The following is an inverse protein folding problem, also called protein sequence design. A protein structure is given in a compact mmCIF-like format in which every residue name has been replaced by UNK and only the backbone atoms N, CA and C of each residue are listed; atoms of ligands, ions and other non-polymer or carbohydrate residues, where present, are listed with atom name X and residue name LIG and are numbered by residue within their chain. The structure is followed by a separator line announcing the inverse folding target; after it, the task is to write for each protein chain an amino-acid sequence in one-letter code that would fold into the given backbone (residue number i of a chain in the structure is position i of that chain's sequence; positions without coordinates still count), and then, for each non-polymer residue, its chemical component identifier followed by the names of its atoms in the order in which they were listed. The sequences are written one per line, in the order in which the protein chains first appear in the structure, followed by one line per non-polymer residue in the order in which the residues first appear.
data_IF_061803160508
#
_entry.id   IF_061803160508
#
_cell.length_a   1.000
_cell.length_b   1.000
_cell.length_c   1.000
_cell.angle_alpha   90.00
_cell.angle_beta   90.00
_cell.angle_gamma   90.00
#
_symmetry.space_group_name_H-M   'P 1'
#
loop_
_entity.id
_entity.type
_entity.pdbx_description
1 polymer ?
#
# COMPACT_ATOMS: atom_id res chain seq x y z
N UNK A 1 -19.42 -1.86 -0.92
CA UNK A 1 -19.43 -3.33 -0.67
C UNK A 1 -19.89 -3.94 0.56
N UNK A 2 -19.11 -3.76 1.27
CA UNK A 2 -18.96 -4.13 2.84
C UNK A 2 -19.76 -3.02 3.83
N UNK A 3 -20.39 -1.80 2.87
CA UNK A 3 -21.00 -0.89 4.17
C UNK A 3 -22.24 -1.55 4.68
N UNK A 4 -23.22 -2.23 4.19
CA UNK A 4 -24.78 -3.30 4.78
C UNK A 4 -24.19 -4.41 5.75
N UNK A 5 -23.04 -5.06 5.62
CA UNK A 5 -22.41 -6.37 6.26
C UNK A 5 -21.98 -5.93 7.78
N UNK A 6 -22.12 -6.62 8.79
CA UNK A 6 -21.54 -7.31 10.00
C UNK A 6 -20.32 -6.77 9.50
N UNK A 7 -19.79 -5.98 10.19
CA UNK A 7 -17.79 -5.52 10.36
C UNK A 7 -17.34 -6.09 11.37
N UNK A 8 -16.81 -7.77 12.19
CA UNK A 8 -16.04 -8.01 13.34
C UNK A 8 -14.93 -6.73 13.37
N UNK A 9 -14.68 -6.83 14.26
CA UNK A 9 -13.41 -6.34 15.23
C UNK A 9 -12.52 -6.23 14.18
N UNK A 10 -11.64 -7.78 13.12
CA UNK A 10 -10.62 -7.66 12.42
C UNK A 10 -11.27 -7.96 10.90
N UNK A 11 -11.30 -7.29 9.72
CA UNK A 11 -11.46 -7.84 8.44
C UNK A 11 -10.20 -7.91 7.95
N UNK A 12 -9.94 -9.21 7.18
CA UNK A 12 -9.31 -9.07 6.39
C UNK A 12 -9.37 -8.96 4.56
N UNK A 13 -8.67 -8.37 4.35
CA UNK A 13 -9.51 -7.79 2.84
C UNK A 13 -8.58 -8.59 1.84
N UNK A 14 -7.27 -8.79 2.05
CA UNK A 14 -6.37 -9.41 1.21
C UNK A 14 -5.35 -10.60 1.77
N UNK A 15 -5.45 -11.65 1.50
CA UNK A 15 -4.57 -12.72 1.60
C UNK A 15 -3.82 -13.59 0.78
N UNK A 16 -2.51 -13.26 0.35
CA UNK A 16 -1.61 -14.22 -0.66
C UNK A 16 -2.11 -15.50 -0.85
N UNK A 17 -3.05 -16.38 0.41
CA UNK A 17 -2.40 -17.89 0.37
C UNK A 17 -4.21 -17.82 1.00
N UNK A 18 -5.09 -16.87 -0.01
CA UNK A 18 -6.21 -17.27 0.11
C UNK A 18 -6.60 -18.18 -1.50
N UNK A 19 -7.35 -18.79 -1.46
CA UNK A 19 -7.56 -19.63 -2.96
C UNK A 19 -7.81 -19.08 -3.96
N UNK A 20 -8.44 -17.77 -3.54
CA UNK A 20 -8.11 -16.51 -4.79
C UNK A 20 -8.21 -15.33 -4.22
N UNK A 21 -6.96 -14.96 -4.00
CA UNK A 21 -6.46 -13.52 -3.36
C UNK A 21 -7.05 -12.52 -3.88
N UNK A 22 -7.19 -12.16 -5.29
CA UNK A 22 -8.00 -10.95 -6.15
C UNK A 22 -9.15 -11.04 -6.53
N UNK A 23 -10.08 -11.94 -6.59
CA UNK A 23 -11.49 -11.59 -6.15
C UNK A 23 -11.98 -10.68 -5.80
N UNK A 24 -11.80 -10.13 -5.03
CA UNK A 24 -12.05 -8.54 -4.57
C UNK A 24 -11.38 -7.46 -5.53
N UNK A 25 -10.54 -7.67 -6.03
CA UNK A 25 -9.39 -7.02 -6.94
C UNK A 25 -9.70 -6.92 -8.08
N UNK A 26 -9.57 -5.79 -8.35
CA UNK A 26 -8.91 -5.18 -9.84
C UNK A 26 -7.40 -5.42 -9.96
N UNK A 27 -7.13 -5.63 -11.52
CA UNK A 27 -5.48 -5.35 -11.52
C UNK A 27 -5.61 -5.08 -13.01
N UNK A 28 -4.84 -3.99 -12.53
CA UNK A 28 -4.08 -3.32 -14.03
C UNK A 28 -2.41 -3.28 -14.04
N UNK A 29 -2.17 -3.69 -15.49
CA UNK A 29 -0.83 -3.92 -15.92
C UNK A 29 -0.58 -3.20 -16.68
N UNK A 30 0.62 -2.66 -17.29
CA UNK A 30 0.95 -1.95 -18.23
C UNK A 30 1.40 -2.92 -19.15
N UNK A 31 0.54 -2.97 -20.54
CA UNK A 31 0.57 -3.80 -21.63
C UNK A 31 1.98 -3.31 -22.91
N UNK A 32 2.45 -2.55 -22.51
CA UNK A 32 3.44 -1.88 -23.65
C UNK A 32 4.78 -2.70 -22.81
N UNK A 33 5.09 -2.98 -21.75
CA UNK A 33 6.02 -3.92 -20.82
C UNK A 33 5.93 -4.62 -20.18
N UNK A 34 5.57 -6.02 -21.37
CA UNK A 34 5.17 -7.19 -20.64
C UNK A 34 5.93 -8.27 -19.93
N UNK A 35 8.01 -7.65 -20.45
CA UNK A 35 8.29 -8.16 -19.89
C UNK A 35 9.10 -7.98 -18.23
N UNK A 36 8.95 -6.53 -17.98
CA UNK A 36 8.58 -5.78 -16.36
C UNK A 36 7.38 -5.48 -15.95
N UNK A 37 6.15 -5.77 -16.27
CA UNK A 37 4.94 -5.00 -15.81
C UNK A 37 4.26 -5.90 -15.74
N UNK A 38 4.13 -6.83 -14.46
CA UNK A 38 2.89 -8.03 -14.11
C UNK A 38 3.09 -7.96 -12.67
N UNK A 39 1.55 -8.99 -12.80
CA UNK A 39 1.56 -9.52 -11.18
C UNK A 39 1.52 -11.22 -11.29
N UNK A 40 2.11 -11.70 -10.33
CA UNK A 40 2.33 -13.02 -10.20
C UNK A 40 2.22 -13.77 -8.83
N UNK A 41 2.09 -14.89 -8.21
CA UNK A 41 2.36 -15.35 -7.14
C UNK A 41 3.20 -16.43 -6.62
N UNK A 42 4.17 -16.06 -6.03
CA UNK A 42 5.57 -17.47 -5.81
C UNK A 42 5.82 -17.22 -4.47
N UNK A 43 6.38 -18.38 -3.84
CA UNK A 43 7.26 -18.31 -2.45
C UNK A 43 8.02 -17.19 -2.29
N UNK A 44 8.12 -16.34 -1.13
CA UNK A 44 8.98 -15.50 -1.05
C UNK A 44 10.78 -16.01 -0.87
N UNK A 45 10.61 -17.23 0.27
CA UNK A 45 12.27 -17.72 -0.36
C UNK A 45 12.31 -18.18 -1.49
N UNK A 46 11.61 -18.84 -2.69
CA UNK A 46 11.91 -19.33 -3.37
C UNK A 46 12.26 -18.87 -5.15
N UNK A 47 11.19 -17.78 -4.79
CA UNK A 47 11.08 -16.67 -6.13
C UNK A 47 9.78 -17.73 -7.15
N UNK A 48 10.03 -18.93 -6.67
CA UNK A 48 8.71 -20.01 -7.16
C UNK A 48 7.59 -19.69 -7.81
N UNK A 49 6.80 -20.24 -8.32
CA UNK A 49 7.20 -20.35 -9.57
C UNK A 49 7.12 -19.27 -10.51
N UNK A 50 8.58 -19.22 -11.40
CA UNK A 50 8.59 -18.18 -12.51
C UNK A 50 7.51 -17.38 -13.26
N UNK A 51 7.47 -16.33 -13.29
CA UNK A 51 6.32 -15.91 -14.20
C UNK A 51 6.37 -16.34 -15.48
N UNK A 52 5.09 -16.34 -16.26
CA UNK A 52 5.78 -16.89 -17.64
C UNK A 52 5.78 -15.91 -18.55
N UNK A 53 6.79 -16.38 -19.51
CA UNK A 53 7.55 -15.56 -20.62
C UNK A 53 6.32 -14.53 -21.30
N UNK A 54 6.72 -13.10 -21.80
CA UNK A 54 7.84 -12.86 -21.38
C UNK A 54 8.12 -12.32 -20.21
N UNK A 55 7.34 -12.07 -19.10
CA UNK A 55 7.94 -11.67 -17.62
C UNK A 55 9.27 -12.14 -17.14
N UNK A 56 9.61 -11.21 -16.68
CA UNK A 56 11.16 -11.32 -15.92
C UNK A 56 10.55 -10.48 -14.68
N UNK A 57 10.81 -11.57 -13.56
CA UNK A 57 11.20 -11.27 -12.11
C UNK A 57 12.49 -10.40 -11.52
N UNK A 58 12.54 -9.32 -10.99
CA UNK A 58 13.53 -8.96 -10.47
C UNK A 58 13.70 -9.40 -8.67
N UNK A 59 15.08 -9.78 -8.50
CA UNK A 59 15.76 -9.99 -7.14
C UNK A 59 15.23 -9.23 -6.28
N UNK A 60 15.10 -9.71 -4.86
CA UNK A 60 14.87 -8.70 -3.81
C UNK A 60 16.33 -8.36 -3.71
N UNK A 61 16.68 -6.51 -3.41
CA UNK A 61 18.00 -5.89 -3.05
C UNK A 61 18.54 -7.28 -2.29
N UNK A 62 20.12 -7.38 -2.84
CA UNK A 62 20.74 -8.41 -2.41
C UNK A 62 22.10 -6.92 -1.51
N UNK A 63 22.03 -7.06 -0.32
CA UNK A 63 23.21 -6.74 0.50
C UNK A 63 24.73 -6.93 -0.18
N UNK A 64 24.91 -6.43 -1.07
CA UNK A 64 26.20 -5.64 -1.26
C UNK A 64 27.02 -4.34 -1.05
N UNK A 65 27.89 -4.51 -0.27
CA UNK A 65 29.11 -4.11 -1.06
C UNK A 65 30.37 -4.35 0.33
N UNK A 66 31.21 -5.36 0.40
CA UNK A 66 31.99 -5.76 1.09
C UNK A 66 32.59 -7.48 0.43
N UNK A 67 33.37 -7.17 -0.68
CA UNK A 67 33.96 -8.29 -0.85
C UNK A 67 34.94 -8.94 0.39
N UNK A 68 34.59 -9.79 1.16
CA UNK A 68 35.37 -10.74 1.95
C UNK A 68 34.36 -11.85 2.17
N UNK A 69 35.13 -13.80 1.88
CA UNK A 69 34.57 -14.90 1.57
C UNK A 69 34.27 -15.00 2.76
N UNK A 70 32.73 -14.85 3.33
CA UNK A 70 32.01 -15.44 4.46
C UNK A 70 30.51 -15.54 4.42
N UNK A 71 29.91 -17.13 4.02
CA UNK A 71 28.58 -17.35 3.96
C UNK A 71 28.08 -16.93 4.73
N UNK A 72 26.99 -15.38 4.80
CA UNK A 72 26.14 -15.41 5.19
C UNK A 72 25.31 -14.12 4.70
N UNK A 73 24.40 -14.48 4.31
CA UNK A 73 23.63 -14.01 3.39
C UNK A 73 22.09 -13.25 4.07
N UNK A 74 22.97 -11.69 4.17
CA UNK A 74 22.09 -10.41 4.92
C UNK A 74 21.17 -10.05 4.39
N UNK A 75 20.38 -11.36 3.49
CA UNK A 75 18.80 -10.73 3.07
C UNK A 75 18.20 -11.04 4.47
N UNK A 76 17.65 -10.07 5.50
CA UNK A 76 16.53 -10.98 6.26
C UNK A 76 15.86 -11.36 5.94
N UNK A 77 15.62 -12.55 6.94
CA UNK A 77 14.78 -13.78 6.64
C UNK A 77 13.76 -13.90 5.92
N UNK A 78 13.64 -14.34 4.89
CA UNK A 78 12.86 -14.47 3.84
C UNK A 78 11.34 -15.69 4.38
N UNK A 79 10.14 -15.52 3.71
CA UNK A 79 9.03 -16.34 3.92
C UNK A 79 8.96 -17.59 2.91
N UNK A 80 8.98 -18.59 4.04
CA UNK A 80 8.43 -19.82 2.99
C UNK A 80 7.27 -19.73 2.76
N UNK A 81 6.10 -18.74 2.54
CA UNK A 81 5.03 -18.62 1.90
C UNK A 81 4.75 -17.95 0.73
N UNK A 82 3.49 -18.30 -0.09
CA UNK A 82 3.20 -17.59 -1.37
C UNK A 82 2.71 -16.13 -0.87
N UNK A 83 3.54 -15.09 -1.85
CA UNK A 83 3.19 -14.20 -2.03
C UNK A 83 2.85 -13.56 -3.30
N UNK A 84 2.11 -11.96 -2.81
CA UNK A 84 1.61 -11.64 -4.70
C UNK A 84 2.89 -10.87 -5.05
N UNK A 85 3.47 -11.07 -5.82
CA UNK A 85 4.66 -10.34 -6.71
C UNK A 85 3.86 -9.47 -7.52
N UNK A 86 4.34 -8.37 -7.34
CA UNK A 86 3.62 -7.00 -8.45
C UNK A 86 5.35 -6.07 -9.04
N UNK A 87 5.42 -6.26 -10.43
CA UNK A 87 6.63 -5.60 -10.87
C UNK A 87 6.22 -3.85 -12.22
N UNK A 88 6.72 -3.19 -12.23
CA UNK A 88 6.79 -2.66 -13.16
C UNK A 88 7.85 -1.50 -13.35
N UNK A 89 8.33 -0.28 -14.31
CA UNK A 89 8.92 0.46 -14.08
C UNK A 89 8.39 1.61 -14.46
N UNK A 90 7.06 1.34 -14.76
CA UNK A 90 5.95 2.87 -14.75
C UNK A 90 5.18 2.40 -13.47
N UNK A 91 5.30 3.08 -12.58
CA UNK A 91 4.22 2.77 -11.53
C UNK A 91 3.18 2.87 -11.00
N UNK A 92 2.48 3.86 -12.21
CA UNK A 92 1.26 4.45 -12.43
C UNK A 92 0.00 3.32 -13.02
N UNK A 93 0.88 2.42 -13.92
CA UNK A 93 0.16 1.87 -15.07
C UNK A 93 -0.68 0.50 -13.81
N UNK A 94 0.62 -0.25 -13.20
CA UNK A 94 0.42 -1.22 -12.37
C UNK A 94 0.21 -1.58 -11.26
N UNK A 95 -1.29 -1.88 -10.76
CA UNK A 95 -1.35 -1.61 -9.35
C UNK A 95 -2.71 -2.89 -8.98
N UNK A 96 -2.82 -3.02 -7.99
CA UNK A 96 -4.69 -3.75 -7.51
C UNK A 96 -4.83 -2.39 -6.59
N UNK A 97 -6.47 -3.14 -6.73
CA UNK A 97 -7.65 -1.80 -6.29
C UNK A 97 -9.11 -3.00 -5.90
N UNK A 98 -9.14 -2.31 -4.55
CA UNK A 98 -10.40 -3.07 -3.91
C UNK A 98 -11.41 -1.29 -3.85
N UNK A 99 -12.50 -1.62 -3.73
CA UNK A 99 -13.33 -2.49 -4.84
C UNK A 99 -12.94 -2.28 -6.22
N UNK A 100 -13.25 -3.71 -7.33
CA UNK A 100 -12.83 -3.54 -8.92
C UNK A 100 -13.28 -2.66 -9.75
N UNK A 101 -14.44 -2.01 -9.07
CA UNK A 101 -15.54 -1.28 -9.77
C UNK A 101 -15.11 0.42 -8.99
N UNK A 102 -14.57 1.40 -9.66
CA UNK A 102 -14.33 2.80 -9.26
C UNK A 102 -15.88 3.27 -8.69
N UNK A 103 -16.91 3.10 -9.32
CA UNK A 103 -18.43 3.14 -8.86
C UNK A 103 -18.56 3.05 -7.60
N UNK A 104 -18.09 1.76 -7.20
CA UNK A 104 -18.22 1.05 -5.35
C UNK A 104 -17.57 1.54 -4.65
N UNK A 105 -17.72 2.00 -3.68
CA UNK A 105 -17.57 2.16 -2.49
C UNK A 105 -16.81 1.03 -1.76
N UNK A 106 -15.60 0.58 -0.67
CA UNK A 106 -14.93 -0.64 -0.19
C UNK A 106 -16.58 -0.41 1.18
N UNK A 107 -16.16 0.59 1.88
CA UNK A 107 -17.22 0.84 2.67
C UNK A 107 -17.23 -0.18 4.56
N UNK A 108 -15.54 -0.41 4.55
CA UNK A 108 -15.09 -0.90 5.75
C UNK A 108 -15.29 0.79 6.92
N UNK A 109 -15.45 0.42 8.08
CA UNK A 109 -15.74 1.20 9.14
C UNK A 109 -14.48 1.29 10.18
N UNK A 110 -13.35 0.30 10.31
CA UNK A 110 -12.20 0.82 11.60
C UNK A 110 -11.24 1.49 11.18
N UNK A 111 -10.79 1.71 12.10
CA UNK A 111 -9.97 3.10 12.11
C UNK A 111 -8.81 2.51 11.67
N UNK A 112 -8.00 1.58 12.18
CA UNK A 112 -6.80 1.00 11.26
C UNK A 112 -6.56 0.12 10.06
N UNK A 113 -5.85 0.71 9.15
CA UNK A 113 -5.54 -0.36 8.07
C UNK A 113 -3.86 -1.21 8.29
N UNK A 114 -3.61 -2.37 7.86
CA UNK A 114 -2.36 -2.72 7.87
C UNK A 114 -2.31 -3.16 6.52
N UNK A 115 -1.02 -3.25 6.37
CA UNK A 115 0.16 -3.83 5.07
C UNK A 115 0.45 -4.21 5.49
N UNK A 116 1.23 -6.09 4.79
CA UNK A 116 2.41 -6.67 5.21
C UNK A 116 3.28 -6.23 3.53
N UNK A 117 3.98 -5.75 3.17
CA UNK A 117 4.97 -5.49 2.25
C UNK A 117 6.42 -5.67 2.83
N UNK A 118 6.90 -6.19 1.74
CA UNK A 118 8.19 -6.32 1.37
C UNK A 118 8.89 -5.10 0.02
N UNK A 119 9.78 -4.73 0.78
CA UNK A 119 10.38 -3.62 -0.31
C UNK A 119 11.70 -4.37 -1.18
N UNK A 120 11.34 -3.98 -2.54
CA UNK A 120 12.20 -4.84 -3.45
C UNK A 120 13.18 -3.31 -3.98
N UNK A 121 13.32 -2.68 -3.11
CA UNK A 121 14.65 -1.76 -3.91
C UNK A 121 13.89 -0.88 -4.89
N UNK A 122 12.83 -0.59 -5.78
CA UNK A 122 11.86 0.21 -5.99
C UNK A 122 11.07 1.27 -5.63
N UNK A 123 11.05 2.14 -6.33
CA UNK A 123 9.77 3.27 -5.68
C UNK A 123 8.22 2.38 -5.80
N UNK A 124 7.64 2.45 -5.05
CA UNK A 124 6.41 1.84 -4.41
C UNK A 124 5.30 2.95 -3.52
N UNK A 125 4.17 2.46 -3.51
CA UNK A 125 3.28 3.90 -3.27
C UNK A 125 2.07 2.84 -2.83
N UNK A 126 1.01 3.52 -1.95
CA UNK A 126 0.10 2.73 -1.97
C UNK A 126 -1.15 4.08 -1.82
N UNK A 127 -2.43 3.85 -2.07
CA UNK A 127 -3.49 4.90 -1.85
C UNK A 127 -4.83 4.06 -0.97
N UNK A 128 -5.14 5.16 -0.32
CA UNK A 128 -6.17 4.88 0.43
C UNK A 128 -7.48 6.19 0.34
N UNK A 129 -8.45 5.71 0.34
CA UNK A 129 -9.46 6.55 0.12
C UNK A 129 -10.55 6.75 1.30
N UNK A 130 -10.75 7.93 1.60
CA UNK A 130 -11.09 8.15 2.62
C UNK A 130 -12.23 8.89 2.95
N UNK A 131 -13.51 8.88 4.27
CA UNK A 131 -14.70 9.68 3.47
C UNK A 131 -15.07 10.00 4.82
N UNK A 132 -15.49 11.04 5.15
CA UNK A 132 -15.95 11.68 6.48
C UNK A 132 -17.78 11.32 6.39
N UNK A 133 -18.07 11.79 7.74
CA UNK A 133 -19.59 11.47 7.90
C UNK A 133 -20.18 12.08 7.22
N UNK A 134 -20.02 13.44 6.66
CA UNK A 134 -20.53 14.33 5.85
C UNK A 134 -20.69 13.99 4.42
N UNK A 135 -20.03 13.17 4.50
CA UNK A 135 -19.92 12.23 2.81
C UNK A 135 -18.57 13.14 1.59
N UNK A 136 -17.71 13.75 2.60
CA UNK A 136 -16.70 14.09 1.95
C UNK A 136 -15.46 13.47 1.86
N UNK A 137 -15.22 13.51 0.56
CA UNK A 137 -13.77 11.97 0.15
C UNK A 137 -12.53 12.92 0.22
N UNK A 138 -11.78 12.13 0.45
CA UNK A 138 -10.10 12.45 0.30
C UNK A 138 -9.46 11.26 -0.19
N UNK A 139 -8.17 11.42 -0.62
CA UNK A 139 -7.43 10.74 -0.59
C UNK A 139 -5.93 10.21 -0.19
N UNK A 140 -5.34 9.32 0.80
CA UNK A 140 -4.01 9.58 1.36
C UNK A 140 -2.96 8.37 0.61
N UNK A 141 -2.22 9.19 -0.39
CA UNK A 141 -1.09 8.32 -0.66
C UNK A 141 -0.16 8.86 -0.21
N UNK A 142 0.71 7.58 0.44
CA UNK A 142 2.17 7.11 0.67
C UNK A 142 2.71 6.80 -0.19
N UNK A 143 4.36 6.86 -0.20
CA UNK A 143 5.34 6.64 -1.31
C UNK A 143 6.68 6.84 -0.82
N UNK A 144 7.67 5.82 -1.44
CA UNK A 144 8.96 5.94 -0.96
C UNK A 144 10.08 7.26 -1.65
N UNK A 145 9.29 7.53 -2.53
CA UNK A 145 9.75 9.32 -3.55
C UNK A 145 9.34 10.53 -2.90
N UNK A 146 8.23 10.39 -2.34
CA UNK A 146 7.98 11.53 -1.36
C UNK A 146 8.77 11.81 0.01
N UNK A 147 9.28 13.23 -0.40
CA UNK A 147 10.44 13.92 0.92
C UNK A 147 9.61 14.18 1.39
N UNK A 148 8.53 14.90 1.44
CA UNK A 148 7.91 16.03 2.65
C UNK A 148 6.21 16.06 2.64
N UNK A 149 5.11 15.78 3.36
CA UNK A 149 3.71 15.85 3.48
C UNK A 149 3.76 17.17 2.48
N UNK A 150 2.29 16.75 1.56
CA UNK A 150 1.61 17.59 0.55
C UNK A 150 0.31 17.52 0.47
N UNK A 151 -0.43 18.68 0.10
CA UNK A 151 -1.73 18.44 0.05
C UNK A 151 -1.95 18.86 -1.05
N UNK A 152 -2.91 17.90 -2.10
CA UNK A 152 -3.25 19.04 -3.77
C UNK A 152 -4.67 18.56 -3.85
N UNK A 153 -4.74 19.96 -3.64
CA UNK A 153 -6.41 19.98 -4.16
C UNK A 153 -7.03 19.87 -5.64
N UNK A 154 -7.90 19.44 -5.94
CA UNK A 154 -8.61 18.91 -7.08
C UNK A 154 -9.15 20.33 -8.26
N UNK A 155 -8.92 20.52 -8.90
CA UNK A 155 -9.11 21.17 -9.96
C UNK A 155 -10.90 21.15 -10.56
N UNK A 156 -10.93 19.54 -10.49
CA UNK A 156 -12.69 18.61 -10.82
C UNK A 156 -13.29 18.56 -9.88
N UNK A 157 -14.65 19.25 -9.67
CA UNK A 157 -15.31 18.44 -8.39
C UNK A 157 -15.36 17.51 -8.30
N UNK A 158 -15.46 16.47 -8.95
CA UNK A 158 -15.41 14.98 -8.99
C UNK A 158 -14.55 14.26 -8.18
N UNK A 159 -13.42 15.18 -8.69
CA UNK A 159 -12.18 14.52 -7.95
C UNK A 159 -11.75 14.94 -6.27
N UNK A 160 -11.75 14.17 -5.85
CA UNK A 160 -11.16 14.32 -4.52
C UNK A 160 -9.92 14.72 -3.97
N UNK A 161 -9.34 15.55 -2.68
CA UNK A 161 -8.24 16.34 -2.89
C UNK A 161 -7.11 15.18 -2.25
N UNK A 162 -6.19 14.95 -2.71
CA UNK A 162 -4.76 14.26 -2.61
C UNK A 162 -3.93 14.84 -1.55
N UNK A 163 -3.76 14.37 -0.44
CA UNK A 163 -2.94 14.26 0.98
C UNK A 163 -1.87 13.02 0.72
N UNK A 164 -0.51 13.92 0.16
CA UNK A 164 0.55 12.94 -0.27
C UNK A 164 1.51 13.20 0.62
N UNK A 165 1.65 11.23 1.46
CA UNK A 165 3.01 11.76 2.34
C UNK A 165 4.23 10.75 2.39
N UNK A 166 5.23 11.33 2.62
CA UNK A 166 6.32 10.58 2.67
C UNK A 166 6.17 9.14 3.20
N UNK A 167 6.89 7.95 2.69
CA UNK A 167 7.06 6.53 3.80
C UNK A 167 8.14 6.45 3.20
N UNK A 168 8.96 5.59 4.50
CA UNK A 168 10.50 4.75 4.16
C UNK A 168 9.88 3.81 5.31
N UNK A 169 11.02 2.61 4.34
CA UNK A 169 11.32 0.79 5.19
C UNK A 169 12.14 1.78 6.14
N UNK A 170 12.08 0.60 7.36
CA UNK A 170 13.29 0.28 8.35
C UNK A 170 14.43 0.10 7.33
N UNK A 171 15.69 0.42 7.46
CA UNK A 171 17.07 0.44 7.03
C UNK A 171 17.48 -1.12 7.42
N UNK A 172 18.06 -1.86 6.56
CA UNK A 172 18.77 -3.23 6.22
C UNK A 172 19.07 -2.45 8.14
N UNK A 173 19.09 -4.05 9.26
CA UNK A 173 19.61 -4.15 10.52
C UNK A 173 20.48 -5.02 10.03
N UNK A 174 21.80 -5.22 11.21
CA UNK A 174 22.94 -6.01 10.93
C UNK A 174 22.44 -7.43 11.21
N UNK A 175 21.11 -7.67 11.59
CA UNK A 175 20.14 -8.58 12.10
C UNK A 175 18.99 -8.79 11.86
N UNK A 176 18.38 -8.73 10.34
CA UNK A 176 17.17 -8.74 10.48
C UNK A 176 15.87 -9.87 10.59
N UNK A 177 15.26 -9.93 11.50
CA UNK A 177 14.62 -10.84 11.92
C UNK A 177 13.33 -11.38 10.44
N UNK A 178 13.11 -10.35 9.88
CA UNK A 178 12.53 -10.34 8.97
C UNK A 178 12.89 -9.34 7.54
N UNK A 179 12.92 -9.74 5.83
CA UNK A 179 13.00 -8.65 4.94
C UNK A 179 11.56 -8.24 4.91
N UNK A 180 10.49 -7.94 5.92
CA UNK A 180 9.00 -7.82 5.72
C UNK A 180 8.57 -6.88 6.61
N UNK A 181 8.18 -5.78 5.87
CA UNK A 181 7.70 -4.23 6.58
C UNK A 181 5.75 -4.60 6.84
N UNK A 182 5.50 -3.89 8.01
CA UNK A 182 3.86 -3.77 8.35
C UNK A 182 3.87 -2.35 8.26
N UNK A 183 3.26 -2.09 7.14
CA UNK A 183 2.44 -0.33 7.07
C UNK A 183 1.41 -0.26 7.96
N UNK A 184 1.39 0.50 8.98
CA UNK A 184 -0.01 0.87 9.78
C UNK A 184 -0.68 2.00 9.96
N UNK A 185 -1.63 2.27 9.51
CA UNK A 185 -2.27 3.70 9.62
C UNK A 185 -3.21 3.64 10.30
N UNK A 186 -3.10 4.82 11.29
CA UNK A 186 -4.68 5.34 12.01
C UNK A 186 -5.61 6.69 11.06
N UNK A 187 -6.52 5.77 10.09
CA UNK A 187 -7.33 6.67 9.31
C UNK A 187 -7.98 7.82 9.33
N UNK A 188 -8.52 7.66 11.24
CA UNK A 188 -9.04 9.24 11.13
C UNK A 188 -8.30 10.25 11.50
N UNK A 189 -7.08 9.81 12.10
CA UNK A 189 -6.02 11.07 12.73
C UNK A 189 -5.20 11.86 10.99
N UNK A 190 -5.87 11.32 10.24
CA UNK A 190 -5.44 11.66 8.99
C UNK A 190 -6.64 12.75 8.25
N UNK A 191 -7.78 12.62 8.75
CA UNK A 191 -8.97 13.32 8.24
C UNK A 191 -8.47 15.22 8.63
N UNK A 192 -8.13 15.72 9.51
CA UNK A 192 -7.51 16.70 9.86
C UNK A 192 -6.84 17.74 8.99
N UNK A 193 -5.81 17.05 8.06
CA UNK A 193 -4.95 17.61 6.85
C UNK A 193 -5.19 17.47 5.46
N UNK A 194 -6.79 17.20 5.28
CA UNK A 194 -6.87 18.08 4.01
C UNK A 194 -7.53 19.20 3.85
N UNK A 195 -7.69 20.45 5.31
CA UNK A 195 -7.83 21.57 5.50
C UNK A 195 -6.98 22.15 6.22
N UNK A 196 -5.66 21.94 5.52
CA UNK A 196 -4.13 21.92 6.69
C UNK A 196 -3.62 23.02 5.29
N UNK A 197 -3.79 24.40 5.58
CA UNK A 197 -3.11 24.96 4.36
C UNK A 197 -1.72 25.33 4.34
N UNK A 198 -0.55 24.41 5.61
CA UNK A 198 0.81 24.12 5.51
C UNK A 198 1.21 23.28 4.59
N UNK A 199 -0.13 22.44 4.64
CA UNK A 199 0.70 21.54 3.49
C UNK A 199 0.37 21.72 2.08
N UNK A 200 -0.13 22.61 1.67
CA UNK A 200 -0.72 23.24 0.04
C UNK A 200 1.07 23.98 -0.92
N UNK A 201 1.31 23.45 -1.42
CA UNK A 201 2.02 24.07 -2.24
C UNK A 201 2.30 25.48 -2.14
N UNK A 202 3.43 26.17 -1.51
CA UNK A 202 4.27 27.62 -1.47
C UNK A 202 4.80 28.21 -2.70
N UNK A 203 4.71 27.71 -3.95
CA UNK A 203 5.31 27.87 -4.81
C UNK A 203 4.65 29.47 -5.50
N UNK A 204 5.45 30.37 -6.26
CA UNK A 204 4.51 31.36 -7.62
C UNK A 204 3.91 30.84 -8.50
N UNK A 205 4.45 29.42 -9.20
CA UNK A 205 4.08 28.72 -10.25
C UNK A 205 2.21 28.49 -10.23
N UNK A 206 1.85 28.38 -8.80
CA UNK A 206 0.48 28.10 -8.24
C UNK A 206 -0.30 29.31 -7.77
N UNK A 207 -0.13 30.28 -7.50
CA UNK A 207 -0.55 31.23 -6.59
C UNK A 207 -1.80 32.30 -6.87
N UNK A 208 -1.99 31.36 -8.21
CA UNK A 208 -3.28 31.95 -8.76
C UNK A 208 -4.40 31.00 -9.06
N UNK A 209 -4.56 30.30 -8.09
CA UNK A 209 -5.57 28.99 -7.81
C UNK A 209 -6.51 29.02 -7.24
N UNK A 210 -7.67 30.17 -6.97
CA UNK A 210 -8.36 30.13 -6.19
C UNK A 210 -9.35 28.57 -5.49
N UNK A 211 -9.80 28.10 -4.81
CA UNK A 211 -10.57 26.82 -5.21
C UNK A 211 -12.16 27.39 -5.81
N UNK A 212 -12.46 26.29 -6.08
CA UNK A 212 -13.71 26.44 -6.82
C UNK A 212 -14.52 26.28 -5.87
N UNK A 213 -15.22 27.25 -5.37
CA UNK A 213 -16.90 27.50 -4.88
C UNK A 213 -17.14 26.15 -4.80
N UNK A 214 -17.77 25.62 -3.53
CA UNK A 214 -18.05 24.06 -3.25
C UNK A 214 -17.42 22.94 -3.72
N UNK A 215 -15.80 23.24 -4.01
CA UNK A 215 -15.08 21.69 -3.43
C UNK A 215 -15.25 21.50 -1.96
N UNK A 216 -15.60 20.97 -1.61
CA UNK A 216 -15.79 20.36 0.33
C UNK A 216 -14.72 19.63 0.39
N UNK A 217 -13.70 19.73 0.92
CA UNK A 217 -12.49 18.89 1.52
C UNK A 217 -13.00 18.21 2.74
N UNK A 218 -12.61 17.15 3.00
CA UNK A 218 -13.25 16.21 4.26
C UNK A 218 -12.35 16.89 5.81
N UNK A 219 -13.26 17.12 6.77
CA UNK A 219 -12.93 17.71 7.41
C UNK A 219 -13.13 17.05 9.27
N UNK A 220 -14.71 16.47 8.70
CA UNK A 220 -15.32 16.05 10.00
C UNK A 220 -14.83 14.60 10.50
N UNK A 221 -15.77 13.84 11.22
CA UNK A 221 -15.43 12.62 11.18
C UNK A 221 -15.35 11.50 10.56
N UNK A 222 -14.48 10.35 10.74
CA UNK A 222 -14.15 9.34 10.05
C UNK A 222 -15.08 8.41 9.42
N UNK A 223 -15.37 8.14 8.70
CA UNK A 223 -17.00 7.06 8.11
C UNK A 223 -16.74 6.02 7.74
N UNK A 224 -15.91 5.88 7.19
CA UNK A 224 -15.16 4.87 6.26
C UNK A 224 -13.87 5.02 5.49
N UNK A 225 -13.45 3.63 4.99
CA UNK A 225 -12.73 3.43 3.86
C UNK A 225 -13.28 3.28 2.42
N UNK A 226 -13.17 4.19 1.33
CA UNK A 226 -13.35 3.94 0.17
C UNK A 226 -13.20 3.20 -0.96
N UNK A 227 -11.97 3.10 -0.61
CA UNK A 227 -11.24 2.16 -1.46
C UNK A 227 -10.18 1.88 -1.20
N UNK A 228 -9.14 0.66 -1.40
CA UNK A 228 -7.47 0.53 -1.29
C UNK A 228 -6.81 0.22 -2.78
N UNK A 229 -6.27 0.85 -2.92
CA UNK A 229 -5.03 0.75 -4.11
C UNK A 229 -3.18 0.28 -4.03
N UNK A 230 -2.80 -0.69 -4.11
CA UNK A 230 -1.39 -0.80 -3.98
C UNK A 230 -0.86 -0.86 -5.27
N UNK A 231 0.27 -0.05 -5.85
CA UNK A 231 1.12 -0.29 -7.17
C UNK A 231 2.39 -1.03 -6.55
N UNK A 232 2.84 -1.36 -8.38
CA UNK A 232 4.06 -2.08 -8.11
C UNK A 232 5.14 -1.00 -7.28
N UNK A 233 6.39 -1.18 -7.22
CA UNK A 233 7.29 -2.77 -7.11
C UNK A 233 7.35 -3.40 -6.09
N UNK A 234 6.37 -4.22 -5.49
CA UNK A 234 6.60 -5.11 -3.90
C UNK A 234 6.32 -6.54 -4.22
N UNK A 235 6.85 -7.11 -3.06
CA UNK A 235 5.86 -7.78 -2.95
C UNK A 235 4.78 -8.12 -1.71
N UNK A 236 3.47 -8.43 -1.82
CA UNK A 236 2.44 -8.75 -0.82
C UNK A 236 2.07 -9.36 -0.18
N UNK A 237 1.84 -9.66 1.01
CA UNK A 237 0.94 -10.52 1.76
C UNK A 237 -0.40 -10.71 1.73
N UNK A 238 -0.49 -9.51 2.79
CA UNK A 238 -1.73 -9.41 3.73
C UNK A 238 -2.38 -7.80 3.45
N UNK A 239 -3.46 -7.73 3.71
CA UNK A 239 -3.93 -5.96 3.94
C UNK A 239 -4.90 -6.47 4.90
N UNK A 240 -5.41 -6.12 5.55
CA UNK A 240 -6.36 -5.81 6.65
C UNK A 240 -6.40 -4.77 7.61
N UNK A 241 -7.69 -4.77 8.33
CA UNK A 241 -8.47 -3.64 9.29
C UNK A 241 -8.85 -3.88 10.58
N UNK A 242 -8.71 -3.44 11.40
CA UNK A 242 -8.94 -3.45 12.78
C UNK A 242 -9.58 -2.19 13.60
N UNK A 243 -10.14 -3.09 14.34
CA UNK A 243 -10.67 -1.77 15.46
C UNK A 243 -9.56 -1.17 16.37
N UNK A 244 -8.74 -2.17 17.26
CA UNK A 244 -7.80 -1.82 17.59
C UNK A 244 -6.43 -1.70 16.88
N UNK A 245 -5.61 -0.68 17.70
CA UNK A 245 -4.20 -0.34 17.37
C UNK A 245 -3.44 -1.37 17.49
N UNK A 246 -1.85 -1.07 16.64
CA UNK A 246 -1.37 -2.17 17.17
C UNK A 246 -0.48 -2.61 18.40
N UNK A 247 -0.87 -2.20 19.67
CA UNK A 247 -0.91 -2.68 20.41
C UNK A 247 -1.25 -3.64 21.30
N UNK A 248 -2.54 -3.85 20.71
CA UNK A 248 -3.23 -5.62 20.83
C UNK A 248 -2.57 -6.28 20.35
N UNK A 249 -2.11 -7.36 20.57
CA UNK A 249 -1.51 -8.16 19.66
C UNK A 249 -2.78 -9.33 18.89
N UNK A 250 -2.36 -9.22 17.72
CA UNK A 250 -3.30 -9.52 16.34
C UNK A 250 -3.25 -11.14 16.58
N UNK A 251 -4.14 -11.57 15.96
CA UNK A 251 -3.76 -13.20 15.79
C UNK A 251 -2.61 -13.65 15.07
N UNK A 252 -2.26 -14.81 15.35
CA UNK A 252 -0.50 -15.17 14.97
C UNK A 252 -0.81 -15.22 13.38
N UNK A 253 -1.61 -15.44 12.82
CA UNK A 253 -1.92 -15.64 11.55
C UNK A 253 -1.45 -14.36 10.58
N UNK A 254 -1.70 -13.34 11.40
CA UNK A 254 -1.10 -12.01 10.86
C UNK A 254 0.51 -11.25 11.88
N UNK A 255 1.00 -12.11 12.38
CA UNK A 255 2.05 -11.98 12.28
C UNK A 255 3.08 -12.37 11.21
N UNK A 256 4.75 -12.12 11.74
CA UNK A 256 5.67 -12.02 10.47
C UNK A 256 6.56 -13.41 11.16
N UNK A 257 6.70 -14.25 10.88
CA UNK A 257 7.43 -15.53 10.87
C UNK A 257 8.68 -15.46 10.02
N UNK A 258 9.77 -15.50 10.09
CA UNK A 258 10.95 -16.01 9.38
C UNK A 258 10.90 -17.49 9.41
N UNK A 259 11.65 -17.76 8.61
CA UNK A 259 12.03 -19.06 8.28
C UNK A 259 13.33 -19.47 8.78
N UNK A 260 13.43 -20.19 10.26
CA UNK A 260 14.38 -19.73 10.97
C UNK A 260 14.94 -21.18 10.10
N UNK A 261 16.75 -21.60 10.01
CA UNK A 261 17.18 -22.38 9.17
C UNK A 261 16.89 -23.70 10.44
N UNK A 262 16.34 -25.02 10.03
CA UNK A 262 16.52 -26.10 10.31
C UNK A 262 17.70 -26.72 9.20
#
# INVERSE_FOLDING_TARGET
MFSSTIQPELVSLFSSTSSDPLSLFSTSCDTTLPSDSFIHLLVDKSSLPTPSAPAVAISPPSSHETSDDTESNTSGLCLGQTVLHMQSPTLRTTYIRCPPNSSKQLGLKHPWIHIQVRDMGREWSLEVGLVDRSGHAGVVRLSTFQKEPRLKLSKRPSSPPLLHLPLSFPPISSRPLTAWSTVTLHLPSLLPHFSASSLLPRGPEDAHMPMLEGSSVPSGAFSHTSYVKVYATCRLRRIWFSQSGPSKQAPWEFELYGDEYR
#
